data_IF_150201015363
#
_entry.id   IF_150201015363
#
_cell.length_a   1.000
_cell.length_b   1.000
_cell.length_c   1.000
_cell.angle_alpha   90.00
_cell.angle_beta   90.00
_cell.angle_gamma   90.00
#
_symmetry.space_group_name_H-M   'P 1'
#
loop_
_entity.id
_entity.type
_entity.pdbx_description
1 polymer ?
#
# COMPACT_ATOMS: atom_id res chain seq x y z
N UNK A 1 -27.27 14.19 16.62
CA UNK A 1 -26.76 13.96 15.67
C UNK A 1 -26.15 14.84 14.17
N UNK A 2 -25.05 15.25 13.60
CA UNK A 2 -25.07 15.98 12.52
C UNK A 2 -25.49 14.85 11.56
N UNK A 3 -26.02 15.76 10.43
CA UNK A 3 -26.61 14.60 9.08
C UNK A 3 -24.85 13.99 8.54
N UNK A 4 -24.82 13.24 8.07
CA UNK A 4 -23.70 12.70 7.29
C UNK A 4 -22.72 13.41 6.48
N UNK A 5 -23.46 13.96 6.07
CA UNK A 5 -22.57 14.87 4.80
C UNK A 5 -22.16 16.18 5.60
N UNK A 6 -23.17 16.65 6.45
CA UNK A 6 -22.02 17.74 7.92
C UNK A 6 -21.51 17.09 8.94
N UNK A 7 -21.49 16.03 9.18
CA UNK A 7 -20.22 15.38 10.04
C UNK A 7 -18.86 15.62 8.93
N UNK A 8 -19.17 14.76 8.06
CA UNK A 8 -18.05 15.02 6.94
C UNK A 8 -17.40 16.51 7.00
N UNK A 9 -17.56 17.23 5.93
CA UNK A 9 -17.34 18.42 6.24
C UNK A 9 -16.58 18.91 7.50
N UNK A 10 -17.48 18.57 8.36
CA UNK A 10 -16.70 18.97 9.93
C UNK A 10 -15.24 17.90 10.24
N UNK A 11 -15.69 17.33 10.11
CA UNK A 11 -14.31 16.38 10.16
C UNK A 11 -13.14 17.00 9.38
N UNK A 12 -13.53 17.30 8.13
CA UNK A 12 -12.26 17.31 7.39
C UNK A 12 -11.85 19.21 7.71
N UNK A 13 -13.03 19.81 8.17
CA UNK A 13 -12.64 21.26 8.79
C UNK A 13 -11.53 21.30 9.59
N UNK A 14 -11.57 19.53 10.12
CA UNK A 14 -10.76 19.86 11.31
C UNK A 14 -8.79 19.59 10.98
N UNK A 15 -8.68 19.03 9.89
CA UNK A 15 -7.46 19.29 9.37
C UNK A 15 -6.65 18.44 10.00
N UNK A 16 -7.72 17.25 10.88
CA UNK A 16 -6.50 16.78 11.86
C UNK A 16 -6.33 15.26 11.66
N UNK A 17 -6.89 14.27 10.68
CA UNK A 17 -7.41 13.30 9.88
C UNK A 17 -8.35 12.38 11.25
N UNK A 18 -7.48 11.51 10.74
CA UNK A 18 -8.18 9.99 12.25
C UNK A 18 -7.42 9.90 12.92
N UNK A 19 -6.04 10.10 12.95
CA UNK A 19 -5.62 10.60 14.43
C UNK A 19 -5.76 11.14 15.39
N UNK A 20 -6.33 12.65 14.96
CA UNK A 20 -7.15 13.50 15.77
C UNK A 20 -8.38 13.40 16.40
N UNK A 21 -9.26 12.24 15.96
CA UNK A 21 -10.12 11.76 16.27
C UNK A 21 -10.21 10.70 17.59
N UNK A 22 -8.70 10.01 17.34
CA UNK A 22 -8.03 9.10 18.46
C UNK A 22 -7.87 9.94 19.76
N UNK A 23 -7.00 10.81 19.32
CA UNK A 23 -6.29 11.57 20.78
C UNK A 23 -6.86 11.80 21.84
N UNK A 24 -8.42 12.57 21.81
CA UNK A 24 -9.08 12.59 22.68
C UNK A 24 -10.13 11.51 23.08
N UNK A 25 -9.54 10.50 23.04
CA UNK A 25 -10.18 9.09 23.32
C UNK A 25 -11.70 8.87 22.97
N UNK A 26 -12.09 8.87 21.61
CA UNK A 26 -12.57 8.30 21.09
C UNK A 26 -13.27 6.94 21.24
N UNK A 27 -14.48 6.54 21.85
CA UNK A 27 -15.34 4.89 22.13
C UNK A 27 -15.75 4.72 21.15
N UNK A 28 -15.96 5.69 20.14
CA UNK A 28 -16.78 4.77 19.09
C UNK A 28 -16.82 5.29 17.95
N UNK A 29 -16.52 4.65 16.66
CA UNK A 29 -16.16 5.28 15.23
C UNK A 29 -17.35 5.71 15.03
N UNK A 30 -17.22 7.06 14.18
CA UNK A 30 -18.29 7.75 13.79
C UNK A 30 -18.55 6.96 12.39
N UNK A 31 -20.42 7.28 12.02
CA UNK A 31 -20.81 6.62 10.88
C UNK A 31 -20.12 6.71 9.70
N UNK A 32 -19.20 8.20 9.75
CA UNK A 32 -18.76 8.27 8.04
C UNK A 32 -17.91 7.37 8.20
N UNK A 33 -17.04 6.58 8.70
CA UNK A 33 -16.62 5.39 8.64
C UNK A 33 -16.44 4.08 8.95
N UNK A 34 -18.05 3.91 9.13
CA UNK A 34 -18.78 2.33 9.17
C UNK A 34 -19.28 1.87 8.15
N UNK A 35 -18.43 0.96 7.86
CA UNK A 35 -18.84 -0.07 6.81
C UNK A 35 -19.96 -0.64 7.49
N UNK A 36 -20.97 -0.96 6.18
CA UNK A 36 -22.34 -2.12 6.34
C UNK A 36 -21.83 -3.49 6.51
N UNK A 37 -20.78 -3.81 5.55
CA UNK A 37 -20.69 -5.31 5.80
C UNK A 37 -18.51 -5.05 5.58
N UNK A 38 -17.90 -4.72 6.47
CA UNK A 38 -16.49 -4.85 5.72
C UNK A 38 -15.87 -6.09 5.71
N UNK A 39 -16.33 -7.28 6.42
CA UNK A 39 -15.94 -9.12 6.45
C UNK A 39 -16.62 -9.56 5.64
N UNK A 40 -18.15 -9.87 5.18
CA UNK A 40 -18.94 -10.73 5.19
C UNK A 40 -18.81 -11.18 4.05
N UNK A 41 -18.45 -10.56 2.62
CA UNK A 41 -18.28 -11.32 1.10
C UNK A 41 -17.29 -12.26 1.06
N UNK A 42 -16.51 -12.88 1.79
CA UNK A 42 -15.41 -13.66 1.34
C UNK A 42 -14.95 -14.82 2.89
N UNK A 43 -14.34 -15.74 2.92
CA UNK A 43 -14.22 -16.14 3.70
C UNK A 43 -12.45 -15.96 3.97
N UNK A 44 -11.66 -16.09 4.97
CA UNK A 44 -10.72 -16.32 5.27
C UNK A 44 -9.71 -17.59 4.98
N UNK A 45 -8.90 -17.68 3.85
CA UNK A 45 -8.09 -18.90 3.70
C UNK A 45 -7.92 -19.69 4.97
N UNK A 46 -8.32 -21.04 4.40
CA UNK A 46 -7.47 -21.93 5.42
C UNK A 46 -6.10 -22.36 5.51
N UNK A 47 -5.65 -23.20 7.07
CA UNK A 47 -4.42 -23.45 7.19
C UNK A 47 -3.69 -23.92 6.40
N UNK A 48 -2.31 -23.39 5.69
CA UNK A 48 -1.62 -23.96 5.49
C UNK A 48 -1.60 -22.83 4.09
N UNK A 49 -2.68 -22.26 3.44
CA UNK A 49 -2.24 -21.16 2.31
C UNK A 49 -0.96 -20.32 2.20
N UNK A 50 -0.17 -19.69 1.98
CA UNK A 50 0.45 -18.82 2.12
C UNK A 50 1.48 -17.81 0.95
N UNK A 51 1.37 -17.02 0.92
CA UNK A 51 1.77 -15.98 -0.17
C UNK A 51 3.34 -16.08 -0.74
N UNK A 52 3.60 -16.25 -1.59
CA UNK A 52 5.05 -17.33 -2.11
C UNK A 52 6.23 -16.09 -2.31
N UNK A 53 7.25 -16.46 -2.07
CA UNK A 53 8.60 -15.85 -1.63
C UNK A 53 9.31 -16.32 -2.61
N UNK A 54 9.79 -14.85 -3.00
CA UNK A 54 11.14 -14.55 -3.90
C UNK A 54 12.26 -14.31 -3.40
N UNK A 55 13.47 -15.46 -3.33
CA UNK A 55 14.99 -15.03 -2.73
C UNK A 55 15.61 -14.52 -3.95
N UNK A 56 16.24 -13.43 -3.51
CA UNK A 56 17.21 -12.77 -4.54
C UNK A 56 18.41 -12.93 -4.18
N UNK A 57 18.76 -13.95 -2.96
CA UNK A 57 19.95 -14.52 -2.92
C UNK A 57 20.09 -15.86 -4.13
N UNK A 58 19.17 -16.00 -4.41
CA UNK A 58 19.04 -17.59 -5.38
C UNK A 58 20.05 -16.97 -6.43
N UNK A 59 20.13 -18.11 -7.54
CA UNK A 59 20.57 -18.08 -8.91
C UNK A 59 19.68 -16.97 -9.87
N UNK A 60 20.20 -16.38 -10.69
CA UNK A 60 19.08 -15.06 -11.25
C UNK A 60 17.88 -15.98 -12.02
N UNK A 61 18.45 -17.17 -12.62
CA UNK A 61 17.18 -18.09 -13.58
C UNK A 61 15.88 -18.47 -12.81
N UNK A 62 16.13 -18.70 -11.53
CA UNK A 62 15.57 -19.37 -10.54
C UNK A 62 14.59 -18.67 -9.89
N UNK A 63 15.34 -17.45 -9.37
CA UNK A 63 14.66 -16.43 -8.75
C UNK A 63 13.39 -15.76 -10.09
N UNK A 64 14.19 -15.93 -11.22
CA UNK A 64 13.50 -15.12 -12.44
C UNK A 64 11.88 -16.08 -12.68
N UNK A 65 12.16 -17.45 -12.61
CA UNK A 65 11.11 -18.09 -12.38
C UNK A 65 10.38 -18.12 -11.31
N UNK A 66 10.87 -17.86 -9.91
CA UNK A 66 9.99 -18.19 -8.83
C UNK A 66 9.23 -16.37 -9.15
N UNK A 67 9.84 -15.38 -9.85
CA UNK A 67 8.82 -14.20 -9.96
C UNK A 67 8.17 -14.25 -10.40
N UNK A 68 7.93 -14.86 -11.83
CA UNK A 68 7.50 -14.86 -12.83
C UNK A 68 5.74 -16.05 -12.15
N UNK A 69 6.27 -16.87 -11.88
CA UNK A 69 5.34 -18.03 -11.11
C UNK A 69 4.48 -17.44 -10.27
N UNK A 70 4.99 -16.54 -9.33
CA UNK A 70 4.54 -16.11 -7.76
C UNK A 70 3.87 -14.95 -8.67
N UNK A 71 4.09 -14.06 -9.80
CA UNK A 71 3.73 -12.95 -10.05
C UNK A 71 2.19 -13.17 -11.06
N UNK A 72 1.99 -14.98 -12.02
CA UNK A 72 0.82 -15.43 -12.28
C UNK A 72 0.09 -15.80 -11.76
N UNK A 73 0.13 -16.96 -10.42
CA UNK A 73 -0.34 -17.37 -10.03
C UNK A 73 -1.05 -16.68 -8.92
N UNK A 74 -0.52 -15.50 -8.02
CA UNK A 74 -0.96 -14.90 -6.73
C UNK A 74 -0.70 -13.90 -7.66
N UNK A 75 -0.28 -12.78 -8.11
CA UNK A 75 -0.05 -11.43 -8.30
C UNK A 75 0.26 -10.84 -6.78
N UNK A 76 0.80 -11.52 -5.87
CA UNK A 76 1.73 -10.78 -4.90
C UNK A 76 2.80 -11.82 -4.17
N UNK A 77 3.83 -11.49 -4.02
CA UNK A 77 5.05 -12.27 -3.32
C UNK A 77 5.30 -11.45 -2.03
N UNK A 78 5.96 -12.03 -1.49
CA UNK A 78 7.30 -11.49 -0.86
C UNK A 78 8.16 -11.37 -1.28
N UNK A 79 9.23 -10.18 -1.45
CA UNK A 79 10.38 -10.16 -1.50
C UNK A 79 11.78 -10.26 -0.23
N UNK A 80 12.08 -10.97 -0.51
CA UNK A 80 13.28 -11.70 0.70
C UNK A 80 15.35 -11.48 0.13
N UNK A 81 15.98 -10.86 0.89
CA UNK A 81 17.43 -11.07 0.62
C UNK A 81 17.80 -9.80 -0.29
N UNK A 82 16.86 -8.74 -0.10
CA UNK A 82 17.16 -7.13 -0.83
C UNK A 82 18.13 -7.10 -0.41
N UNK A 83 18.96 -6.94 0.55
CA UNK A 83 19.70 -5.63 1.07
C UNK A 83 20.78 -5.12 0.18
N UNK A 84 20.99 -5.90 -0.77
CA UNK A 84 21.77 -5.12 -1.94
C UNK A 84 21.08 -3.93 -2.58
N UNK A 85 19.97 -3.79 -2.38
CA UNK A 85 19.04 -2.74 -3.21
C UNK A 85 18.24 -1.58 -1.96
N UNK A 86 18.05 -2.10 -1.16
CA UNK A 86 17.46 -1.67 -0.06
C UNK A 86 18.43 -1.47 1.35
N UNK A 87 19.70 -0.87 2.28
CA UNK A 87 20.29 -0.79 3.30
C UNK A 87 19.25 -1.88 4.24
N UNK A 88 19.82 -2.50 4.94
CA UNK A 88 19.32 -3.24 6.26
C UNK A 88 18.90 -2.09 7.38
N UNK A 89 17.82 -2.40 7.73
CA UNK A 89 17.03 -1.41 8.68
C UNK A 89 16.41 0.01 8.38
N UNK A 90 16.86 0.12 6.67
CA UNK A 90 16.40 1.36 6.07
C UNK A 90 14.58 1.31 5.93
N UNK A 91 13.98 0.35 6.00
CA UNK A 91 12.15 0.21 6.05
C UNK A 91 12.05 0.92 7.37
N UNK A 92 12.66 0.52 8.47
CA UNK A 92 12.35 0.45 10.00
C UNK A 92 12.36 1.77 10.55
N UNK A 93 13.51 2.45 9.66
CA UNK A 93 13.97 4.16 9.91
C UNK A 93 12.43 4.54 9.07
N UNK A 94 11.85 4.25 7.80
CA UNK A 94 10.87 4.71 7.30
C UNK A 94 9.83 5.12 7.50
N UNK A 95 9.35 3.79 8.51
CA UNK A 95 8.29 3.51 9.11
C UNK A 95 8.36 4.04 10.46
N UNK A 96 9.57 4.33 11.17
CA UNK A 96 9.40 4.69 12.05
C UNK A 96 9.07 6.74 11.99
N UNK A 97 9.96 7.37 11.22
CA UNK A 97 10.20 8.50 10.59
C UNK A 97 8.36 8.45 10.18
N UNK A 98 7.46 7.88 9.55
CA UNK A 98 6.25 8.23 9.31
C UNK A 98 5.59 7.85 10.00
N UNK A 99 5.75 7.22 11.28
CA UNK A 99 4.94 7.14 12.57
C UNK A 99 5.15 8.35 13.23
N UNK A 100 6.45 9.01 13.53
CA UNK A 100 6.85 10.51 14.03
C UNK A 100 6.17 11.24 13.77
N UNK A 101 6.38 11.82 12.46
CA UNK A 101 5.08 12.45 11.91
C UNK A 101 3.48 12.70 11.97
N UNK A 102 2.88 11.09 11.47
CA UNK A 102 1.42 11.09 12.43
C UNK A 102 1.18 11.37 13.96
N UNK A 103 2.29 11.16 14.83
CA UNK A 103 2.40 11.44 16.16
C UNK A 103 2.61 12.79 16.87
N UNK A 104 2.89 13.65 15.61
CA UNK A 104 3.45 14.98 15.82
C UNK A 104 2.23 15.88 16.08
N UNK A 105 2.19 16.93 17.31
CA UNK A 105 0.83 17.76 17.89
C UNK A 105 -0.15 18.02 16.44
N UNK A 106 -1.25 17.89 16.57
CA UNK A 106 -2.54 18.13 15.68
C UNK A 106 -2.15 19.04 14.86
N UNK A 107 -1.88 20.45 15.03
CA UNK A 107 -1.44 21.67 15.24
C UNK A 107 -0.55 21.80 13.66
N UNK A 108 0.81 21.14 13.90
CA UNK A 108 1.43 21.08 13.22
C UNK A 108 1.07 19.90 11.73
N UNK A 109 0.48 18.87 11.85
CA UNK A 109 0.05 18.15 11.18
C UNK A 109 -0.91 18.93 10.13
N UNK A 110 -1.97 19.35 10.66
CA UNK A 110 -2.72 20.24 10.02
C UNK A 110 -2.29 21.06 9.04
N UNK A 111 -1.22 21.89 9.20
CA UNK A 111 -0.40 22.53 8.51
C UNK A 111 -0.36 22.13 7.11
N UNK A 112 -0.11 20.83 7.08
CA UNK A 112 -0.06 19.87 5.60
C UNK A 112 -0.89 18.96 5.20
N UNK A 113 -2.15 19.69 5.83
CA UNK A 113 -3.27 18.67 5.05
C UNK A 113 -4.06 19.63 4.02
N UNK A 114 -4.31 18.35 3.21
CA UNK A 114 -4.59 19.11 1.91
C UNK A 114 -4.80 18.15 0.80
N UNK A 115 -5.97 17.67 -0.13
CA UNK A 115 -5.64 17.28 -1.15
C UNK A 115 -5.89 18.25 -2.50
N UNK A 116 -4.72 18.83 -2.96
CA UNK A 116 -5.00 19.66 -3.98
C UNK A 116 -3.75 19.27 -4.82
N UNK A 117 -3.08 18.21 -4.44
CA UNK A 117 -2.09 17.91 -5.60
C UNK A 117 -1.11 18.85 -5.72
N UNK A 118 -1.33 20.32 -5.43
CA UNK A 118 -0.14 21.14 -5.46
C UNK A 118 1.01 20.80 -5.37
N UNK A 119 2.12 20.70 -6.25
CA UNK A 119 3.61 20.74 -5.46
C UNK A 119 4.02 19.35 -5.42
N UNK A 120 2.79 18.27 -5.74
CA UNK A 120 2.82 16.52 -5.35
C UNK A 120 3.00 15.95 -4.05
N UNK A 121 2.35 17.10 -2.82
CA UNK A 121 3.17 16.50 -1.64
C UNK A 121 1.55 16.77 -1.22
N UNK A 122 1.14 15.59 -0.75
CA UNK A 122 -0.52 15.73 0.20
C UNK A 122 -0.66 15.25 1.68
N UNK A 123 -1.00 15.58 2.83
CA UNK A 123 -1.44 14.61 3.61
C UNK A 123 -3.07 14.64 4.18
N UNK A 124 -3.76 13.22 4.03
CA UNK A 124 -5.43 13.44 4.37
C UNK A 124 -5.75 12.32 4.87
N UNK A 125 -6.83 12.20 5.11
CA UNK A 125 -7.61 10.70 5.86
C UNK A 125 -7.83 10.04 4.09
N UNK A 126 -9.06 10.78 3.89
CA UNK A 126 -9.21 9.86 2.51
C UNK A 126 -8.95 10.73 1.26
N UNK A 127 -8.84 10.38 0.04
CA UNK A 127 -8.90 10.81 -1.24
C UNK A 127 -10.29 11.05 -1.46
N UNK A 128 -10.79 10.00 -1.36
CA UNK A 128 -11.96 10.36 -2.12
C UNK A 128 -13.44 10.50 -0.97
N UNK A 129 -13.14 11.31 -0.42
CA UNK A 129 -13.85 11.74 1.48
C UNK A 129 -15.63 11.40 0.82
N UNK A 130 -15.57 12.43 -0.21
CA UNK A 130 -16.78 13.48 -0.77
C UNK A 130 -17.41 12.00 -1.42
N UNK A 131 -16.99 11.57 -1.93
CA UNK A 131 -17.67 10.86 -2.98
C UNK A 131 -17.96 8.95 -2.10
N UNK A 132 -17.48 8.84 -1.44
CA UNK A 132 -17.44 7.15 -0.81
C UNK A 132 -18.50 7.28 -0.20
N UNK A 133 -19.43 5.75 0.34
CA UNK A 133 -20.35 5.73 0.94
C UNK A 133 -19.79 5.33 2.53
N UNK A 134 -18.81 5.16 2.65
CA UNK A 134 -18.05 4.96 3.90
C UNK A 134 -16.26 5.45 3.73
N UNK A 135 -15.85 6.12 4.21
CA UNK A 135 -14.13 6.91 4.61
C UNK A 135 -13.54 5.49 5.40
N UNK A 136 -12.18 5.40 5.29
CA UNK A 136 -11.00 4.47 5.48
C UNK A 136 -11.11 5.10 6.85
N UNK A 137 -10.46 4.46 7.84
CA UNK A 137 -10.42 4.70 8.97
C UNK A 137 -8.42 4.57 8.90
N UNK A 138 -8.11 5.87 8.50
CA UNK A 138 -6.51 6.21 8.65
C UNK A 138 -6.06 7.34 8.22
N UNK A 139 -4.98 7.76 7.87
CA UNK A 139 -4.27 8.61 7.59
C UNK A 139 -3.23 8.62 6.74
N UNK A 140 -2.66 9.19 5.51
CA UNK A 140 -1.75 9.67 4.55
C UNK A 140 -1.46 10.30 4.17
N UNK A 141 -0.20 10.24 4.09
CA UNK A 141 1.10 10.96 3.23
C UNK A 141 0.85 10.79 1.75
N UNK A 142 1.32 11.29 0.91
CA UNK A 142 1.16 11.05 -0.48
C UNK A 142 1.94 11.60 -1.04
N UNK A 143 2.95 11.36 -2.14
CA UNK A 143 4.35 11.94 -2.54
C UNK A 143 4.20 11.58 -3.94
N UNK A 144 3.98 12.47 -4.87
CA UNK A 144 4.12 12.25 -6.19
C UNK A 144 5.60 12.67 -6.93
N UNK A 145 5.88 11.24 -6.92
CA UNK A 145 7.68 11.56 -7.53
C UNK A 145 7.94 11.12 -9.31
N UNK A 146 6.92 11.42 -9.71
CA UNK A 146 6.78 11.04 -11.55
C UNK A 146 5.54 11.47 -12.28
N UNK A 147 5.53 12.04 -13.12
CA UNK A 147 6.33 12.20 -13.53
C UNK A 147 7.40 13.70 -13.76
N UNK A 148 6.72 14.72 -12.81
CA UNK A 148 7.76 15.71 -12.08
C UNK A 148 7.71 15.60 -10.89
N UNK A 149 9.32 15.64 -10.29
CA UNK A 149 9.65 15.43 -8.72
C UNK A 149 9.03 17.13 -7.70
N UNK A 150 8.31 16.08 -6.95
CA UNK A 150 7.57 17.45 -5.74
C UNK A 150 8.98 18.50 -5.78
N UNK A 151 8.20 19.17 -5.00
CA UNK A 151 9.09 20.36 -3.88
C UNK A 151 9.09 19.31 -2.52
N UNK A 152 10.25 18.43 -2.51
CA UNK A 152 10.38 18.23 -1.01
C UNK A 152 10.53 19.12 0.04
N UNK A 153 10.40 20.11 -0.13
CA UNK A 153 10.39 20.96 0.73
C UNK A 153 9.50 20.68 1.52
N UNK A 154 8.25 20.37 0.53
CA UNK A 154 6.52 20.08 1.25
C UNK A 154 6.65 18.73 2.26
N UNK A 155 7.58 17.81 1.98
CA UNK A 155 7.45 16.83 2.55
C UNK A 155 7.56 17.27 3.93
N UNK A 156 7.30 16.76 5.04
CA UNK A 156 7.30 17.07 6.56
C UNK A 156 8.41 16.39 7.04
N UNK A 157 9.50 17.40 7.81
CA UNK A 157 10.65 17.44 7.70
C UNK A 157 11.34 16.35 8.65
N UNK A 158 10.34 15.62 9.38
CA UNK A 158 10.63 14.69 10.25
C UNK A 158 10.80 13.70 9.56
N UNK A 159 10.17 13.00 8.12
CA UNK A 159 10.11 12.03 7.20
C UNK A 159 10.71 12.51 6.35
N UNK A 160 11.16 13.46 5.80
CA UNK A 160 11.56 13.79 4.25
C UNK A 160 13.37 12.98 4.01
N UNK A 161 14.22 12.89 4.74
CA UNK A 161 14.93 11.99 4.15
C UNK A 161 15.08 10.17 3.90
N UNK A 162 13.60 9.85 4.98
CA UNK A 162 13.47 8.66 4.81
C UNK A 162 12.44 8.42 3.41
N UNK A 163 11.55 9.68 3.42
CA UNK A 163 10.30 9.20 2.12
C UNK A 163 11.26 9.62 0.78
N UNK A 164 12.10 10.49 0.57
CA UNK A 164 13.00 10.48 -0.36
C UNK A 164 14.41 9.59 -0.82
N UNK A 165 14.37 8.88 0.19
CA UNK A 165 15.34 7.71 0.33
C UNK A 165 14.91 6.63 -0.15
N UNK A 166 13.51 6.36 0.09
CA UNK A 166 12.66 5.06 -0.21
C UNK A 166 12.06 5.40 -1.93
N UNK A 167 11.97 6.26 -2.49
CA UNK A 167 12.21 6.64 -4.00
C UNK A 167 13.25 6.21 -4.71
N UNK A 168 14.12 6.37 -4.08
CA UNK A 168 15.61 5.73 -4.99
C UNK A 168 15.65 3.98 -4.74
N UNK A 169 15.52 3.66 -3.42
CA UNK A 169 15.66 2.48 -3.13
C UNK A 169 14.43 1.77 -4.05
N UNK A 170 13.35 1.89 -3.93
CA UNK A 170 11.84 1.37 -4.00
C UNK A 170 11.90 1.25 -5.96
N UNK A 171 12.57 2.52 -6.34
CA UNK A 171 13.08 2.74 -7.54
C UNK A 171 14.15 1.24 -8.78
N UNK A 172 14.96 0.98 -7.91
CA UNK A 172 16.13 0.32 -7.63
C UNK A 172 15.67 -1.58 -7.67
N UNK A 173 14.52 -1.35 -6.76
CA UNK A 173 13.81 -2.69 -6.32
C UNK A 173 12.53 -3.12 -7.43
N UNK A 174 12.20 -1.80 -7.94
CA UNK A 174 11.43 -2.34 -9.20
C UNK A 174 12.15 -2.49 -10.86
N UNK A 175 12.91 -1.86 -10.87
CA UNK A 175 13.84 -2.45 -11.91
C UNK A 175 14.13 -3.85 -11.62
N UNK A 176 14.74 -3.98 -10.60
CA UNK A 176 15.61 -5.87 -10.13
C UNK A 176 13.87 -6.38 -10.53
N UNK A 177 12.29 -6.13 -9.85
CA UNK A 177 11.83 -7.08 -10.42
C UNK A 177 10.95 -7.24 -11.59
N UNK A 178 10.90 -6.09 -11.78
CA UNK A 178 10.75 -6.06 -13.27
C UNK A 178 11.39 -6.91 -14.76
N UNK A 179 12.81 -6.94 -14.24
CA UNK A 179 13.65 -7.75 -15.14
C UNK A 179 13.77 -9.14 -14.83
N UNK A 180 13.28 -9.34 -13.63
CA UNK A 180 13.06 -11.02 -13.12
C UNK A 180 11.64 -11.64 -13.54
N UNK A 181 10.91 -10.30 -13.80
CA UNK A 181 9.02 -11.03 -14.52
C UNK A 181 9.68 -11.28 -15.73
N UNK A 182 10.18 -10.12 -16.42
CA UNK A 182 10.11 -10.12 -17.76
C UNK A 182 11.72 -11.13 -17.99
N UNK A 183 12.36 -11.61 -17.74
CA UNK A 183 13.32 -13.47 -17.65
C UNK A 183 12.51 -14.40 -17.66
N UNK A 184 11.72 -14.19 -16.42
CA UNK A 184 10.63 -15.63 -15.77
C UNK A 184 9.79 -16.04 -17.06
N UNK A 185 9.59 -14.63 -17.56
CA UNK A 185 8.27 -14.79 -18.76
C UNK A 185 9.43 -15.08 -20.39
N UNK A 186 9.99 -15.18 -20.06
CA UNK A 186 10.79 -15.40 -21.63
C UNK A 186 11.07 -14.12 -22.44
N UNK A 187 10.64 -12.58 -22.14
CA UNK A 187 10.90 -11.34 -22.44
C UNK A 187 12.51 -10.99 -22.25
N UNK A 188 12.77 -10.41 -22.93
CA UNK A 188 14.26 -9.12 -22.71
C UNK A 188 13.84 -8.36 -21.35
N UNK A 189 14.94 -8.28 -20.80
CA UNK A 189 15.31 -7.89 -18.98
C UNK A 189 14.47 -6.60 -18.76
N UNK A 190 14.71 -5.89 -19.94
CA UNK A 190 14.45 -3.80 -20.37
C UNK A 190 13.35 -4.14 -20.45
N UNK A 191 11.93 -4.89 -20.86
CA UNK A 191 10.84 -4.73 -21.75
C UNK A 191 10.11 -4.05 -20.95
N UNK A 192 10.19 -4.48 -19.92
CA UNK A 192 9.47 -3.10 -18.96
C UNK A 192 9.42 -1.79 -18.61
N UNK A 193 10.74 -1.77 -18.39
CA UNK A 193 11.27 -0.33 -18.60
C UNK A 193 11.52 0.72 -19.61
N UNK A 194 11.54 -0.11 -21.02
CA UNK A 194 11.13 0.43 -22.04
C UNK A 194 10.22 0.95 -22.75
N UNK A 195 9.13 0.33 -21.84
CA UNK A 195 7.32 0.34 -21.94
C UNK A 195 7.02 1.82 -21.10
N UNK A 196 7.97 2.85 -20.65
CA UNK A 196 8.22 3.59 -19.44
C UNK A 196 7.57 3.59 -17.94
N UNK A 197 7.74 2.02 -17.67
CA UNK A 197 7.02 2.06 -16.39
C UNK A 197 7.01 2.61 -15.02
N UNK A 198 8.27 2.81 -15.44
CA UNK A 198 8.73 3.80 -14.22
C UNK A 198 8.75 5.48 -13.93
N UNK A 199 8.04 6.07 -15.34
CA UNK A 199 7.74 7.36 -15.19
C UNK A 199 6.62 8.22 -14.46
N UNK A 200 5.64 6.84 -14.18
CA UNK A 200 4.62 7.34 -13.11
C UNK A 200 4.85 6.69 -11.58
N UNK A 201 5.08 7.54 -10.74
CA UNK A 201 5.58 7.17 -9.37
C UNK A 201 5.00 7.91 -8.26
N UNK A 202 4.48 7.31 -7.60
CA UNK A 202 3.47 7.59 -6.43
C UNK A 202 3.53 7.09 -5.00
N UNK A 203 3.86 7.86 -4.19
CA UNK A 203 4.60 6.90 -2.79
C UNK A 203 3.34 7.32 -2.25
N UNK A 204 2.46 6.53 -1.14
CA UNK A 204 1.86 6.67 0.01
C UNK A 204 2.13 5.99 1.30
N UNK A 205 2.29 6.85 2.23
CA UNK A 205 2.65 6.74 3.63
C UNK A 205 0.98 6.38 4.64
N UNK A 206 0.61 5.26 4.46
CA UNK A 206 -0.47 5.32 5.50
C UNK A 206 -0.25 4.91 6.94
N UNK A 207 -1.02 5.74 7.53
CA UNK A 207 -0.59 5.79 8.99
C UNK A 207 -2.02 5.14 9.57
N UNK A 208 -1.81 4.01 10.63
CA UNK A 208 -3.78 2.85 10.91
C UNK A 208 -3.66 3.40 12.49
N UNK A 209 -4.45 4.21 12.90
CA UNK A 209 -4.53 4.89 14.20
C UNK A 209 -5.06 3.28 14.88
N UNK A 210 -5.07 3.20 16.19
CA UNK A 210 -6.15 2.61 16.67
C UNK A 210 -7.35 2.97 16.63
N UNK A 211 -8.33 1.95 16.52
CA UNK A 211 -9.87 1.71 16.39
C UNK A 211 -10.19 1.09 17.74
N UNK A 212 -11.75 1.87 18.10
CA UNK A 212 -12.50 1.49 19.11
C UNK A 212 -13.30 0.24 18.61
N UNK A 213 -13.72 0.21 17.68
CA UNK A 213 -14.90 -0.67 16.94
C UNK A 213 -14.13 -1.41 15.71
N UNK A 214 -13.10 -2.33 15.57
CA UNK A 214 -12.36 -2.23 14.76
C UNK A 214 -13.36 -3.42 13.91
N UNK A 215 -14.57 -4.09 14.04
CA UNK A 215 -15.41 -4.76 13.61
C UNK A 215 -16.35 -4.17 12.39
N UNK A 216 -16.39 -2.75 13.25
CA UNK A 216 -17.13 -1.99 12.37
C UNK A 216 -16.56 -0.66 11.00
N UNK A 217 -15.34 -1.08 11.19
CA UNK A 217 -14.55 -0.30 9.87
C UNK A 217 -13.63 -1.08 8.91
N UNK A 218 -12.70 -0.38 8.28
CA UNK A 218 -11.54 -0.94 7.40
C UNK A 218 -10.29 0.48 7.09
N UNK A 219 -9.48 -0.26 7.47
CA UNK A 219 -8.29 0.73 7.46
C UNK A 219 -7.87 0.77 5.67
N UNK A 220 -8.54 0.00 4.48
CA UNK A 220 -8.36 0.11 3.40
C UNK A 220 -9.76 -0.61 2.65
N UNK A 221 -10.39 -0.26 2.14
CA UNK A 221 -11.52 -1.12 1.20
C UNK A 221 -10.71 -1.74 0.27
N UNK A 222 -11.60 -3.07 -0.14
CA UNK A 222 -10.84 -3.87 -0.93
C UNK A 222 -10.98 -3.11 -2.52
N UNK A 223 -10.05 -3.65 -3.21
CA UNK A 223 -8.92 -2.56 -4.59
C UNK A 223 -8.15 -3.17 -4.98
N UNK A 224 -8.06 -3.04 -6.28
CA UNK A 224 -6.93 -3.60 -7.10
C UNK A 224 -5.99 -2.56 -7.48
N UNK A 225 -5.23 -2.45 -7.51
CA UNK A 225 -3.54 -1.20 -7.78
C UNK A 225 -3.46 -0.80 -9.43
N UNK A 226 -4.08 0.82 -9.92
CA UNK A 226 -3.88 0.80 -11.31
C UNK A 226 -2.50 1.19 -11.75
N UNK A 227 -1.49 -0.06 -11.52
CA UNK A 227 0.13 0.36 -11.43
C UNK A 227 0.89 -0.85 -12.15
N UNK A 228 1.54 -0.64 -12.41
CA UNK A 228 2.71 -1.65 -13.15
C UNK A 228 2.69 -2.43 -12.18
N UNK A 229 3.66 -2.01 -10.97
CA UNK A 229 4.29 -2.72 -9.69
C UNK A 229 4.11 -2.23 -8.42
N UNK A 230 3.66 -2.77 -7.22
CA UNK A 230 3.10 -2.02 -5.73
C UNK A 230 4.62 -2.67 -4.93
N UNK A 231 5.65 -1.69 -4.67
CA UNK A 231 6.32 -2.44 -3.55
C UNK A 231 6.43 -1.88 -2.04
N UNK A 232 5.94 -2.69 -1.05
CA UNK A 232 5.48 -2.06 -0.03
C UNK A 232 6.18 -2.83 1.40
N UNK A 233 6.32 -1.81 2.00
CA UNK A 233 7.15 -1.76 3.29
C UNK A 233 5.79 -1.83 4.56
N UNK A 234 6.01 -2.97 5.23
CA UNK A 234 5.10 -3.04 6.46
C UNK A 234 5.39 -3.36 7.66
N UNK A 235 4.94 -2.46 8.66
CA UNK A 235 5.75 -3.06 9.77
C UNK A 235 5.31 -4.45 10.40
N UNK A 236 5.27 -4.24 12.00
CA UNK A 236 5.33 -5.96 12.48
C UNK A 236 3.90 -6.10 12.88
N UNK A 237 2.76 -5.50 12.83
CA UNK A 237 1.97 -5.18 13.36
C UNK A 237 0.48 -6.19 12.54
N UNK A 238 1.12 -5.62 10.87
CA UNK A 238 0.19 -6.05 9.71
C UNK A 238 -0.85 -6.02 9.28
N UNK A 239 -1.90 -6.99 9.28
CA UNK A 239 -3.52 -6.59 9.09
C UNK A 239 -3.94 -6.40 7.37
N UNK A 240 -2.65 -6.52 6.44
CA UNK A 240 -2.91 -6.22 5.06
C UNK A 240 -3.33 -8.13 4.17
N UNK A 241 -4.54 -8.11 4.14
CA UNK A 241 -4.74 -9.32 3.28
C UNK A 241 -5.14 -9.12 1.74
N UNK A 242 -4.61 -10.06 1.19
CA UNK A 242 -4.80 -10.77 -0.53
C UNK A 242 -6.08 -11.68 -0.32
N UNK A 243 -6.67 -11.26 -1.73
CA UNK A 243 -7.56 -12.29 -2.15
C UNK A 243 -6.70 -13.34 -3.20
N UNK A 244 -7.20 -14.17 -3.00
CA UNK A 244 -6.62 -15.37 -3.97
C UNK A 244 -7.70 -16.00 -4.53
N UNK A 245 -7.30 -17.29 -5.60
CA UNK A 245 -8.40 -17.65 -6.32
C UNK A 245 -7.43 -19.14 -6.82
N UNK A 246 -7.88 -19.91 -6.01
CA UNK A 246 -7.24 -21.36 -6.06
C UNK A 246 -7.76 -22.21 -7.50
N UNK A 247 -7.09 -23.15 -7.63
CA UNK A 247 -7.53 -23.79 -9.01
C UNK A 247 -9.03 -24.39 -9.30
N UNK A 248 -8.90 -24.26 -8.49
CA UNK A 248 -10.74 -24.68 -8.34
C UNK A 248 -11.81 -23.63 -8.51
N UNK A 249 -11.64 -22.44 -8.52
CA UNK A 249 -12.33 -21.36 -8.69
C UNK A 249 -12.91 -20.40 -7.60
N UNK A 250 -12.27 -21.17 -6.10
CA UNK A 250 -12.65 -20.76 -5.12
C UNK A 250 -11.67 -19.63 -4.74
N UNK A 251 -12.65 -17.77 -4.48
CA UNK A 251 -11.91 -16.84 -3.89
C UNK A 251 -11.57 -16.91 -2.07
N UNK A 252 -10.90 -16.45 -1.64
CA UNK A 252 -10.40 -16.27 0.04
C UNK A 252 -9.56 -15.06 -0.05
N UNK A 253 -9.59 -14.49 1.46
CA UNK A 253 -8.78 -13.63 1.67
C UNK A 253 -7.12 -14.45 2.22
N UNK A 254 -6.13 -14.31 2.22
CA UNK A 254 -5.37 -14.63 2.63
C UNK A 254 -4.46 -13.33 3.19
N UNK A 255 -3.98 -13.24 4.80
CA UNK A 255 -2.99 -12.77 5.67
C UNK A 255 -1.51 -12.69 4.92
N UNK A 256 -1.38 -11.54 4.79
CA UNK A 256 -0.19 -11.08 4.27
C UNK A 256 0.41 -10.66 6.01
N UNK A 257 1.08 -11.42 6.76
CA UNK A 257 1.64 -11.66 8.11
C UNK A 257 2.71 -11.14 7.21
N UNK A 258 3.28 -10.18 8.48
CA UNK A 258 4.53 -9.30 8.45
C UNK A 258 5.68 -10.13 8.50
N UNK A 259 6.79 -10.37 7.24
CA UNK A 259 8.10 -11.07 7.16
C UNK A 259 9.25 -9.79 7.60
N UNK A 260 9.59 -10.09 8.52
CA UNK A 260 10.97 -9.50 9.07
C UNK A 260 12.01 -9.28 8.03
N UNK A 261 12.26 -7.89 7.37
CA UNK A 261 13.09 -7.78 6.26
C UNK A 261 12.77 -7.85 4.78
N UNK A 262 11.48 -8.24 4.49
CA UNK A 262 10.65 -8.98 3.13
C UNK A 262 10.09 -7.56 2.82
N UNK A 263 10.08 -7.01 1.24
CA UNK A 263 8.83 -6.36 0.69
C UNK A 263 7.95 -7.30 0.36
N UNK A 264 6.82 -6.99 0.77
CA UNK A 264 5.25 -7.06 -0.41
C UNK A 264 5.55 -6.23 -1.56
N UNK A 265 5.31 -7.10 -2.89
CA UNK A 265 5.27 -7.08 -4.37
C UNK A 265 3.69 -7.49 -4.70
N UNK A 266 3.14 -6.48 -5.61
CA UNK A 266 2.14 -6.25 -5.98
C UNK A 266 2.15 -6.12 -7.34
N UNK A 267 1.52 -7.48 -8.21
CA UNK A 267 1.92 -7.25 -9.84
C UNK A 267 0.15 -6.06 -10.07
N UNK A 268 0.14 -5.25 -10.42
CA UNK A 268 -1.09 -4.25 -10.97
C UNK A 268 -1.75 -4.40 -12.23
N UNK A 269 -2.64 -3.56 -12.42
CA UNK A 269 -3.63 -4.32 -13.09
C UNK A 269 -3.04 -3.93 -14.76
N UNK A 270 -2.09 -2.94 -14.77
CA UNK A 270 -1.66 -2.18 -15.93
C UNK A 270 -0.11 -3.36 -16.44
N UNK A 271 0.69 -4.35 -15.49
CA UNK A 271 1.04 -5.34 -15.74
C UNK A 271 0.57 -6.45 -16.30
N UNK A 272 -0.56 -6.66 -15.19
CA UNK A 272 -1.77 -7.97 -16.16
C UNK A 272 -1.94 -7.79 -17.53
N UNK A 273 -2.69 -6.52 -18.02
CA UNK A 273 -3.06 -5.88 -19.63
C UNK A 273 -2.25 -6.56 -20.14
N UNK A 274 -0.72 -5.78 -20.23
CA UNK A 274 0.12 -5.75 -20.94
C UNK A 274 0.91 -7.12 -21.24
N UNK A 275 1.22 -7.56 -20.25
CA UNK A 275 2.04 -8.45 -20.50
C UNK A 275 1.75 -10.05 -19.89
N UNK A 276 0.63 -10.07 -19.43
CA UNK A 276 -0.12 -11.55 -18.94
C UNK A 276 -1.38 -11.41 -19.22
N UNK A 277 -1.09 -11.50 -20.47
CA UNK A 277 -2.58 -11.77 -21.42
C UNK A 277 -3.10 -13.43 -21.13
N UNK A 278 -2.38 -14.24 -20.59
CA UNK A 278 -2.73 -16.13 -20.65
C UNK A 278 -3.35 -16.18 -19.28
N UNK A 279 -3.77 -15.16 -18.41
CA UNK A 279 -4.04 -15.49 -17.63
C UNK A 279 -5.61 -14.76 -16.95
N UNK A 280 -7.04 -15.16 -16.92
CA UNK A 280 -8.18 -14.42 -16.49
C UNK A 280 -7.37 -13.45 -14.76
N UNK A 281 -7.67 -11.89 -15.49
CA UNK A 281 -7.70 -11.05 -14.73
C UNK A 281 -7.30 -11.56 -13.31
N UNK A 282 -6.32 -11.90 -12.74
CA UNK A 282 -6.05 -12.08 -11.30
C UNK A 282 -6.77 -11.57 -10.42
N UNK A 283 -7.71 -11.37 -9.30
CA UNK A 283 -8.10 -10.85 -8.40
C UNK A 283 -7.22 -10.63 -7.26
N UNK A 284 -6.23 -9.72 -8.10
CA UNK A 284 -5.36 -9.09 -6.50
C UNK A 284 -5.94 -7.86 -6.07
N UNK A 285 -6.70 -8.04 -5.62
CA UNK A 285 -7.67 -7.41 -4.56
C UNK A 285 -6.98 -7.37 -3.62
N UNK A 286 -6.43 -6.27 -2.79
CA UNK A 286 -6.15 -6.06 -1.31
C UNK A 286 -6.95 -5.69 -0.63
N UNK A 287 -7.02 -5.56 0.61
CA UNK A 287 -8.01 -4.77 2.15
C UNK A 287 -6.95 -5.01 3.37
N UNK A 288 -7.57 -3.86 3.97
CA UNK A 288 -6.96 -4.07 5.66
C UNK A 288 -7.94 -4.21 6.68
N UNK A 289 -8.69 -5.03 6.93
CA UNK A 289 -9.22 -4.88 8.21
C UNK A 289 -8.48 -4.61 9.50
N UNK A 290 -9.37 -3.95 10.68
CA UNK A 290 -8.74 -3.56 11.91
C UNK A 290 -8.48 -4.26 12.93
N UNK A 291 -9.24 -5.62 12.89
CA UNK A 291 -9.17 -6.77 13.58
C UNK A 291 -7.67 -7.29 13.77
#
# INVERSE_FOLDING_TARGET
MLPFKAWMYAFDETRTGVRGLVEPGVSVVPDIFRHPDPYASTQLARHGVSIPVVDLSLPAPLAAAAAAGAGRDWGFFYLVNHHALVPSGFTDRLLAAVRAFNELPPTVRAAHYGRSVDGGVDYFSNFDLYRSGAASWRDTIEVTFGPSRPDTERIPAVCRSEIVGWDAHATTVARAVMALLCEGLGLAADALEEASCLEGKVMVCHYYPMCPEPERTMGIVPHTDPVVLTILAQDDVGGLQVKHTNKNGESYWVDAKPVPGALMINVGDLLQVKFIQLVPKLPNSVRRPYG
#
